data_IF_642722697846
#
_entry.id   IF_642722697846
#
_cell.length_a   1.000
_cell.length_b   1.000
_cell.length_c   1.000
_cell.angle_alpha   90.00
_cell.angle_beta   90.00
_cell.angle_gamma   90.00
#
_symmetry.space_group_name_H-M   'P 1'
#
loop_
_entity.id
_entity.type
_entity.pdbx_description
1 polymer ?
#
# COMPACT_ATOMS: atom_id res chain seq x y z
N UNK A 1 13.17 2.71 -6.25
CA UNK A 1 14.07 2.53 -5.00
C UNK A 1 13.88 3.52 -4.23
N UNK A 2 12.98 2.84 -3.25
CA UNK A 2 12.74 4.09 -1.81
C UNK A 2 13.65 3.46 -1.14
N UNK A 3 15.02 4.62 -0.17
CA UNK A 3 15.87 3.64 0.83
C UNK A 3 15.36 4.03 1.84
N UNK A 4 14.45 4.96 2.25
CA UNK A 4 13.82 5.38 3.42
C UNK A 4 12.31 5.12 2.86
N UNK A 5 11.80 4.56 4.15
CA UNK A 5 9.93 4.33 4.02
C UNK A 5 9.24 5.74 3.72
N UNK A 6 8.73 5.75 2.75
CA UNK A 6 7.85 7.08 2.13
C UNK A 6 6.57 7.54 3.53
N UNK A 7 6.39 6.38 4.88
CA UNK A 7 5.49 6.70 5.79
C UNK A 7 5.49 7.44 6.91
N UNK A 8 7.62 7.84 6.68
CA UNK A 8 7.95 8.79 7.75
C UNK A 8 8.48 8.12 8.84
N UNK A 9 8.67 6.87 8.62
CA UNK A 9 9.35 6.31 9.80
C UNK A 9 10.63 5.96 10.21
N UNK A 10 11.25 6.72 8.75
CA UNK A 10 12.97 7.12 8.94
C UNK A 10 13.25 5.55 8.89
N UNK A 11 12.79 4.89 9.11
CA UNK A 11 13.10 3.38 8.64
C UNK A 11 13.37 2.75 6.96
N UNK A 12 14.69 1.97 6.97
CA UNK A 12 14.39 1.61 5.32
C UNK A 12 13.11 1.00 4.83
N UNK A 13 12.86 1.13 3.67
CA UNK A 13 11.78 0.50 3.20
C UNK A 13 11.29 -1.13 3.36
N UNK A 14 12.45 -1.29 2.98
CA UNK A 14 12.54 -3.00 3.06
C UNK A 14 12.19 -3.78 4.44
N UNK A 15 12.32 -3.05 5.70
CA UNK A 15 12.04 -3.18 6.56
C UNK A 15 10.95 -2.76 7.48
N UNK A 16 10.69 -1.59 6.56
CA UNK A 16 9.26 -1.21 6.92
C UNK A 16 8.16 -1.49 6.18
N UNK A 17 7.37 -0.74 5.29
CA UNK A 17 6.51 -0.76 4.71
C UNK A 17 6.31 -2.20 3.81
N UNK A 18 7.70 -2.30 3.05
CA UNK A 18 7.68 -3.25 2.23
C UNK A 18 7.41 -4.97 2.38
N UNK A 19 7.76 -5.01 4.01
CA UNK A 19 7.19 -6.68 4.64
C UNK A 19 5.97 -6.60 4.55
N UNK A 20 4.97 -5.95 4.93
CA UNK A 20 3.49 -5.10 4.39
C UNK A 20 3.44 -5.48 2.87
N UNK A 21 3.77 -4.54 1.95
CA UNK A 21 3.22 -4.68 0.75
C UNK A 21 3.34 -6.03 -0.08
N UNK A 22 4.63 -6.47 0.07
CA UNK A 22 4.98 -8.17 -0.22
C UNK A 22 4.46 -8.83 0.11
N UNK A 23 3.23 -8.72 1.75
CA UNK A 23 2.85 -10.19 2.49
C UNK A 23 3.91 -10.65 3.25
N UNK A 24 5.40 -10.48 3.11
CA UNK A 24 6.13 -11.33 4.47
C UNK A 24 5.58 -11.31 5.71
N UNK A 25 4.81 -9.91 5.65
CA UNK A 25 4.23 -9.51 7.20
C UNK A 25 2.39 -9.13 7.14
N UNK A 26 2.05 -9.03 8.21
CA UNK A 26 0.83 -8.91 8.20
C UNK A 26 0.28 -7.49 9.35
N UNK A 27 -0.30 -6.26 8.76
CA UNK A 27 -0.74 -5.71 9.69
C UNK A 27 -1.41 -5.99 10.98
N UNK A 28 -0.68 -5.66 12.26
CA UNK A 28 -1.70 -5.97 13.72
C UNK A 28 -2.18 -5.01 14.10
N UNK A 29 -1.83 -3.87 13.30
CA UNK A 29 -2.59 -2.29 13.71
C UNK A 29 -3.52 -1.37 12.77
N UNK A 30 -4.23 -1.07 12.78
CA UNK A 30 -4.86 0.16 11.96
C UNK A 30 -3.85 0.90 11.50
N UNK A 31 -2.94 1.64 12.14
CA UNK A 31 -1.88 2.36 11.49
C UNK A 31 -0.79 1.77 11.18
N UNK A 32 -0.29 0.74 11.18
CA UNK A 32 0.55 -0.03 10.05
C UNK A 32 -0.39 0.08 8.78
N UNK A 33 -1.75 -0.42 8.60
CA UNK A 33 -2.40 -0.88 7.73
C UNK A 33 -2.25 0.44 6.80
N UNK A 34 -2.93 1.44 7.68
CA UNK A 34 -3.10 3.03 6.82
C UNK A 34 -1.40 3.68 6.39
N UNK A 35 -0.29 3.30 7.11
CA UNK A 35 1.02 3.40 6.54
C UNK A 35 1.72 2.84 5.43
N UNK A 36 1.08 1.54 5.30
CA UNK A 36 1.39 0.30 4.51
C UNK A 36 0.43 0.87 3.03
N UNK A 37 -0.60 1.32 3.07
CA UNK A 37 -1.19 1.39 1.83
C UNK A 37 -1.08 2.98 1.44
N UNK A 38 -0.66 3.90 2.16
CA UNK A 38 0.29 5.50 1.52
C UNK A 38 1.65 4.96 1.02
N UNK A 39 2.19 3.82 1.13
CA UNK A 39 3.31 3.38 1.02
C UNK A 39 2.92 2.70 -0.66
N UNK A 40 1.97 1.81 -0.67
CA UNK A 40 1.88 1.27 -1.70
C UNK A 40 1.72 2.17 -3.29
N UNK A 41 0.45 3.04 -2.59
CA UNK A 41 -0.35 4.68 -3.37
C UNK A 41 1.04 4.81 -4.09
N UNK A 42 2.23 5.12 -3.41
CA UNK A 42 2.95 5.86 -3.17
C UNK A 42 4.23 4.99 -4.64
N UNK A 43 4.33 3.84 -4.71
CA UNK A 43 4.78 3.01 -5.12
C UNK A 43 4.02 1.87 -6.16
N UNK A 44 3.40 2.73 -6.71
CA UNK A 44 1.89 1.88 -7.54
C UNK A 44 1.85 0.15 -7.33
N UNK A 45 1.39 0.13 -6.17
CA UNK A 45 1.05 -1.26 -5.91
C UNK A 45 -0.30 -1.47 -5.71
N UNK A 46 -0.90 -1.54 -6.99
CA UNK A 46 -2.90 -1.15 -6.77
C UNK A 46 -2.96 -2.50 -6.59
N UNK A 47 -1.92 -3.41 -6.43
CA UNK A 47 -2.53 -5.52 -6.21
C UNK A 47 -2.87 -4.74 -4.61
N UNK A 48 -2.11 -4.32 -4.13
CA UNK A 48 -2.07 -4.54 -2.37
C UNK A 48 -3.35 -3.24 -2.03
N UNK A 49 -3.18 -2.80 -2.54
CA UNK A 49 -4.31 -1.51 -2.31
C UNK A 49 -5.68 -1.98 -2.00
N UNK A 50 -5.89 -2.87 -3.47
CA UNK A 50 -7.23 -3.46 -3.52
C UNK A 50 -7.58 -4.82 -2.39
N UNK A 51 -6.14 -5.59 -2.30
CA UNK A 51 -5.91 -6.79 -1.52
C UNK A 51 -6.48 -6.35 0.32
N UNK A 52 -5.78 -5.37 0.64
CA UNK A 52 -6.17 -4.30 2.05
C UNK A 52 -7.63 -3.90 2.07
N UNK A 53 -8.16 -3.58 1.26
CA UNK A 53 -9.69 -3.32 1.84
C UNK A 53 -10.76 -4.15 1.84
N UNK A 54 -11.72 -3.62 2.93
CA UNK A 54 -12.44 -4.62 3.20
C UNK A 54 -13.22 -5.59 1.99
N UNK A 55 -13.74 -6.88 2.06
CA UNK A 55 -13.99 -7.70 1.39
C UNK A 55 -15.34 -7.57 0.50
N UNK A 56 -16.10 -6.58 1.43
CA UNK A 56 -17.46 -6.29 0.82
C UNK A 56 -17.53 -4.62 0.02
N UNK A 57 -16.30 -4.42 -0.13
CA UNK A 57 -15.91 -3.15 -1.16
C UNK A 57 -15.29 -3.45 -1.95
N UNK A 58 -14.26 -4.68 -1.67
CA UNK A 58 -13.46 -4.66 -2.95
C UNK A 58 -14.09 -5.35 -4.38
N UNK A 59 -14.43 -4.38 -5.34
CA UNK A 59 -15.10 -4.25 -6.75
C UNK A 59 -14.15 -4.24 -7.79
N UNK A 60 -14.11 -5.08 -8.94
CA UNK A 60 -13.23 -4.58 -9.89
C UNK A 60 -12.74 -3.02 -10.47
N UNK A 61 -13.90 -2.41 -10.56
CA UNK A 61 -14.27 -1.22 -10.69
C UNK A 61 -13.48 -0.08 -9.45
N UNK A 62 -13.22 -1.09 -8.49
CA UNK A 62 -12.14 -0.26 -7.37
C UNK A 62 -10.77 -0.51 -8.24
N UNK A 63 -9.99 -1.41 -8.86
CA UNK A 63 -8.94 -1.96 -9.37
C UNK A 63 -8.86 -0.50 -10.28
N UNK A 64 -9.57 -0.65 -10.99
CA UNK A 64 -9.76 0.17 -12.25
C UNK A 64 -9.66 1.99 -11.81
N UNK A 65 -10.38 2.71 -11.03
CA UNK A 65 -10.65 3.75 -10.35
C UNK A 65 -9.21 4.00 -9.72
N UNK A 66 -8.52 3.09 -9.33
CA UNK A 66 -7.21 3.47 -8.60
C UNK A 66 -6.38 3.56 -9.85
N UNK A 67 -6.14 2.82 -10.42
CA UNK A 67 -5.49 2.69 -11.74
C UNK A 67 -5.19 3.91 -12.38
N UNK A 68 -6.49 4.64 -12.83
CA UNK A 68 -6.83 5.56 -13.26
C UNK A 68 -6.16 6.90 -12.47
N UNK A 69 -6.52 6.92 -11.53
CA UNK A 69 -5.69 8.07 -10.64
C UNK A 69 -3.95 8.25 -11.00
N UNK A 70 -3.24 7.55 -11.67
CA UNK A 70 -2.21 7.11 -11.73
C UNK A 70 -1.86 8.04 -13.47
N UNK A 71 -2.52 8.25 -14.23
CA UNK A 71 -2.64 9.03 -15.44
C UNK A 71 -2.50 10.24 -15.18
N UNK A 72 -3.30 10.83 -14.47
CA UNK A 72 -3.34 12.19 -13.97
C UNK A 72 -2.53 13.25 -13.13
N UNK A 73 -1.24 12.22 -12.34
CA UNK A 73 -0.17 12.54 -11.92
C UNK A 73 1.32 12.84 -12.32
#
# INVERSE_FOLDING_TARGET
MFKLCPCGSLKEFSVCCHSLISGQTIATTALELMKSRYCAYVSHDVEYLVATWHPDVRSPDLAESIAEIEHDN
#
